data_IF_477117317350
#
_entry.id   IF_477117317350
#
_cell.length_a   1.000
_cell.length_b   1.000
_cell.length_c   1.000
_cell.angle_alpha   90.00
_cell.angle_beta   90.00
_cell.angle_gamma   90.00
#
_symmetry.space_group_name_H-M   'P 1'
#
loop_
_entity.id
_entity.type
_entity.pdbx_description
1 polymer ?
#
# COMPACT_ATOMS: atom_id res chain seq x y z
N UNK A 1 26.55 15.33 56.35
CA UNK A 1 25.86 14.76 54.77
C UNK A 1 26.31 13.95 54.13
N UNK A 2 25.77 12.51 54.66
CA UNK A 2 26.33 11.63 54.84
C UNK A 2 26.13 10.86 52.93
N UNK A 3 27.96 11.35 52.42
CA UNK A 3 27.81 10.88 51.14
C UNK A 3 27.26 9.50 50.81
N UNK A 4 26.41 8.77 49.81
CA UNK A 4 26.87 7.10 50.11
C UNK A 4 27.61 6.70 49.26
N UNK A 5 28.15 5.94 50.35
CA UNK A 5 29.02 4.66 48.82
C UNK A 5 29.11 4.40 47.86
N UNK A 6 30.02 4.87 47.84
CA UNK A 6 29.93 4.36 45.61
C UNK A 6 29.06 3.40 45.04
N UNK A 7 28.88 2.38 46.09
CA UNK A 7 28.84 0.65 45.42
C UNK A 7 27.18 1.22 45.91
N UNK A 8 26.68 2.16 46.25
CA UNK A 8 25.11 1.97 46.69
C UNK A 8 24.70 3.35 45.75
N UNK A 9 25.56 3.90 45.20
CA UNK A 9 25.01 5.12 43.76
C UNK A 9 25.23 3.88 42.31
N UNK A 10 25.73 3.19 42.41
CA UNK A 10 26.16 1.95 41.25
C UNK A 10 24.54 0.96 40.75
N UNK A 11 24.32 0.95 41.81
CA UNK A 11 23.53 0.03 41.89
C UNK A 11 21.90 0.51 42.07
N UNK A 12 22.01 1.68 42.70
CA UNK A 12 20.63 2.46 42.43
C UNK A 12 20.81 3.23 40.77
N UNK A 13 21.90 3.33 40.22
CA UNK A 13 21.89 3.69 38.75
C UNK A 13 21.77 2.43 38.11
N UNK A 14 22.24 1.37 38.01
CA UNK A 14 22.00 0.16 37.25
C UNK A 14 20.27 -0.18 37.11
N UNK A 15 19.96 -0.39 38.81
CA UNK A 15 18.38 -0.13 38.51
C UNK A 15 17.30 1.01 38.15
N UNK A 16 18.15 1.80 37.96
CA UNK A 16 17.47 2.84 36.98
C UNK A 16 17.83 2.82 35.41
N UNK A 17 18.93 2.21 34.85
CA UNK A 17 18.76 1.82 33.59
C UNK A 17 17.87 0.96 32.85
N UNK A 18 18.03 -0.37 33.92
CA UNK A 18 17.24 -1.53 34.08
C UNK A 18 15.82 -0.81 33.78
N UNK A 19 15.00 0.13 34.78
CA UNK A 19 13.69 0.34 34.34
C UNK A 19 13.34 1.15 33.36
N UNK A 20 14.78 2.25 33.05
CA UNK A 20 14.12 2.59 31.84
C UNK A 20 13.91 1.65 30.53
N UNK A 21 15.16 0.64 30.51
CA UNK A 21 15.23 -0.01 29.10
C UNK A 21 13.88 -1.12 29.16
N UNK A 22 13.74 -1.49 30.40
CA UNK A 22 12.44 -2.64 30.57
C UNK A 22 10.78 -1.46 29.84
N UNK A 23 10.90 -0.62 30.52
CA UNK A 23 9.49 0.33 29.97
C UNK A 23 9.69 0.56 28.48
N UNK A 24 10.88 1.07 27.86
CA UNK A 24 11.24 1.44 26.92
C UNK A 24 10.62 0.10 25.59
N UNK A 25 11.09 -1.35 26.29
CA UNK A 25 10.60 -2.40 25.61
C UNK A 25 9.15 -2.89 25.54
N UNK A 26 8.93 -2.53 27.12
CA UNK A 26 6.78 -2.54 27.48
C UNK A 26 6.68 -1.45 26.03
N UNK A 27 7.10 -0.38 25.44
CA UNK A 27 6.33 0.34 25.58
C UNK A 27 6.41 -0.02 23.87
N UNK A 28 7.41 -0.42 23.41
CA UNK A 28 7.15 -1.05 22.00
C UNK A 28 6.81 -2.18 21.73
N UNK A 29 6.91 -3.23 22.73
CA UNK A 29 5.72 -4.14 22.52
C UNK A 29 4.31 -4.05 22.66
N UNK A 30 3.48 -2.65 23.21
CA UNK A 30 2.53 -2.37 23.08
C UNK A 30 1.93 -1.47 21.93
N UNK A 31 3.19 -0.78 21.32
CA UNK A 31 3.03 -0.73 20.10
C UNK A 31 2.65 -1.38 18.66
N UNK A 32 4.19 -2.82 19.02
CA UNK A 32 3.75 -3.59 17.89
C UNK A 32 2.42 -4.34 18.59
N UNK A 33 2.12 -4.66 19.42
CA UNK A 33 1.10 -5.37 19.82
C UNK A 33 -0.66 -4.66 19.32
N UNK A 34 -0.34 -3.37 19.16
CA UNK A 34 -1.86 -2.56 18.90
C UNK A 34 -1.21 -2.75 17.26
N UNK A 35 -0.59 -2.46 16.78
CA UNK A 35 -0.42 -2.45 15.47
C UNK A 35 -0.51 -4.04 14.75
N UNK A 36 -0.41 -5.19 14.98
CA UNK A 36 -0.70 -6.27 15.06
C UNK A 36 -2.25 -6.88 15.20
N UNK A 37 -3.09 -6.06 16.13
CA UNK A 37 -3.79 -6.21 16.03
C UNK A 37 -4.95 -5.40 15.55
N UNK A 38 -4.69 -4.39 15.21
CA UNK A 38 -5.44 -3.73 13.97
C UNK A 38 -5.05 -4.29 12.95
N UNK A 39 -3.70 -3.72 12.56
CA UNK A 39 -3.24 -4.92 10.65
C UNK A 39 -3.69 -3.94 9.92
N UNK A 40 -3.74 -2.48 9.70
CA UNK A 40 -4.07 -1.66 8.99
C UNK A 40 -4.19 -1.84 7.28
N UNK A 41 -2.71 -3.01 6.97
CA UNK A 41 -2.71 -3.24 5.78
C UNK A 41 -2.67 -4.46 5.55
N UNK A 42 -3.71 -5.73 6.49
CA UNK A 42 -4.12 -6.70 6.62
C UNK A 42 -2.86 -8.09 6.30
N UNK A 43 -1.89 -7.71 6.98
CA UNK A 43 -0.51 -8.57 6.77
C UNK A 43 -0.84 -9.86 7.31
N UNK A 44 -1.75 -9.88 8.82
CA UNK A 44 -1.75 -10.95 8.93
C UNK A 44 -3.23 -11.82 9.15
N UNK A 45 -3.89 -10.66 8.50
CA UNK A 45 -5.88 -10.90 8.96
C UNK A 45 -5.96 -10.03 8.09
N UNK A 46 -7.62 -10.63 6.80
CA UNK A 46 -8.45 -9.31 6.67
C UNK A 46 -9.02 -8.69 7.68
N UNK A 47 -9.59 -7.74 7.09
CA UNK A 47 -10.55 -6.69 8.24
C UNK A 47 -11.46 -7.07 8.15
N UNK A 48 -12.07 -7.53 9.29
CA UNK A 48 -13.33 -8.16 9.61
C UNK A 48 -13.73 -7.67 11.38
N UNK A 49 -13.29 -6.36 12.03
CA UNK A 49 -13.70 -5.54 13.13
C UNK A 49 -14.01 -4.37 12.54
N UNK A 50 -13.72 -4.12 11.32
CA UNK A 50 -14.04 -2.66 10.49
C UNK A 50 -13.70 -2.85 8.95
N UNK A 51 -14.90 -1.62 8.35
CA UNK A 51 -14.47 -1.71 7.26
C UNK A 51 -12.89 -1.59 6.85
N UNK A 52 -12.69 -2.83 5.54
CA UNK A 52 -11.00 -2.58 4.35
C UNK A 52 -10.64 -1.34 4.69
N UNK A 53 -9.51 -0.72 4.49
CA UNK A 53 -8.71 0.37 4.01
C UNK A 53 -8.32 0.37 2.84
N UNK A 54 -8.06 0.83 2.02
CA UNK A 54 -7.27 0.40 0.75
C UNK A 54 -6.89 1.96 0.22
N UNK A 55 -5.53 1.94 0.69
CA UNK A 55 -4.78 3.41 0.56
C UNK A 55 -3.85 3.60 -0.50
N UNK A 56 -4.66 4.45 -1.47
CA UNK A 56 -4.16 4.73 -3.05
C UNK A 56 -2.65 4.60 -3.12
N UNK A 57 -1.99 4.87 -2.22
CA UNK A 57 -0.29 5.04 -2.11
C UNK A 57 0.37 4.21 -1.22
N UNK A 58 0.01 2.92 -0.42
CA UNK A 58 0.31 1.86 0.15
C UNK A 58 0.06 0.59 -0.61
N UNK A 59 -0.42 0.03 -2.32
CA UNK A 59 0.19 -1.32 -3.11
C UNK A 59 0.61 -1.82 -2.20
N UNK A 60 2.18 -1.24 -2.13
CA UNK A 60 3.17 -2.30 -2.42
C UNK A 60 3.09 -2.90 -0.50
N UNK A 61 2.52 -2.27 0.69
CA UNK A 61 2.15 -2.80 2.36
C UNK A 61 1.09 -3.77 2.01
N UNK A 62 -0.10 -3.10 1.21
CA UNK A 62 -1.44 -3.73 1.63
C UNK A 62 -1.44 -5.02 0.24
N UNK A 63 -0.92 -5.31 -0.74
CA UNK A 63 -0.85 -6.20 -1.65
C UNK A 63 -0.62 -7.72 -1.57
N UNK A 64 1.04 -7.36 -0.53
CA UNK A 64 1.13 -9.15 0.08
C UNK A 64 0.47 -9.41 1.06
N UNK A 65 -0.12 -8.79 1.92
CA UNK A 65 -1.46 -8.88 3.09
C UNK A 65 -2.39 -9.53 2.36
N UNK A 66 -3.26 -9.12 1.12
CA UNK A 66 -3.97 -9.74 0.65
C UNK A 66 -3.87 -11.30 -0.14
N UNK A 67 -2.88 -10.85 -0.68
CA UNK A 67 -2.29 -12.36 -1.19
C UNK A 67 -2.06 -13.44 -0.57
N UNK A 68 -1.97 -13.01 0.88
CA UNK A 68 -1.79 -14.00 1.77
C UNK A 68 -2.72 -14.24 2.25
N UNK A 69 -4.01 -13.23 2.77
CA UNK A 69 -5.23 -13.49 3.20
C UNK A 69 -6.31 -13.45 2.81
N UNK A 70 -6.17 -13.12 1.83
CA UNK A 70 -7.82 -13.39 0.55
C UNK A 70 -8.32 -14.56 0.12
N UNK A 71 -9.28 -14.71 0.07
CA UNK A 71 -9.82 -16.06 -0.37
C UNK A 71 -9.78 -15.75 -2.09
N UNK A 72 -8.95 -16.29 -2.97
CA UNK A 72 -9.43 -16.38 -4.51
C UNK A 72 -8.93 -17.40 -5.06
N UNK A 73 -9.06 -17.55 -6.45
CA UNK A 73 -8.35 -18.90 -7.61
C UNK A 73 -7.56 -18.38 -8.30
N UNK A 74 -8.17 -17.23 -8.69
CA UNK A 74 -7.37 -16.18 -9.94
C UNK A 74 -6.87 -15.25 -9.58
N UNK A 75 -5.28 -14.82 -9.92
CA UNK A 75 -5.01 -13.54 -9.50
C UNK A 75 -4.98 -12.56 -10.87
N UNK A 76 -5.40 -11.62 -10.86
CA UNK A 76 -4.55 -10.08 -11.89
C UNK A 76 -3.55 -9.66 -11.62
N UNK A 77 -2.41 -9.99 -11.97
CA UNK A 77 -1.86 -9.20 -11.46
C UNK A 77 -0.73 -8.14 -12.98
N UNK A 78 -0.90 -6.96 -12.60
CA UNK A 78 0.00 -5.76 -13.45
C UNK A 78 0.27 -4.62 -13.16
N UNK A 79 0.64 -3.65 -14.09
CA UNK A 79 0.80 -1.82 -13.83
C UNK A 79 -0.25 -1.39 -13.57
N UNK A 80 -0.52 0.28 -13.19
CA UNK A 80 -1.23 1.38 -13.57
C UNK A 80 -2.44 0.58 -14.17
N UNK A 81 -1.59 0.28 -15.50
CA UNK A 81 -2.96 0.06 -16.74
C UNK A 81 -4.27 -0.86 -15.66
N UNK A 82 -3.58 -2.17 -14.97
CA UNK A 82 -4.93 -2.81 -15.08
C UNK A 82 -5.87 -2.52 -13.36
N UNK A 83 -5.05 -1.43 -12.83
CA UNK A 83 -5.82 -1.41 -11.52
C UNK A 83 -7.27 -1.11 -11.09
N UNK A 84 -7.87 -0.26 -12.28
CA UNK A 84 -9.40 0.09 -12.48
C UNK A 84 -10.09 -1.49 -12.59
N UNK A 85 -9.60 -2.59 -12.88
CA UNK A 85 -10.17 -3.92 -13.10
C UNK A 85 -10.71 -4.29 -11.31
N UNK A 86 -11.86 -4.66 -11.47
CA UNK A 86 -12.65 -5.18 -10.24
C UNK A 86 -12.39 -6.43 -10.56
N UNK A 87 -12.64 -7.00 -8.75
CA UNK A 87 -12.24 -8.32 -8.57
C UNK A 87 -13.24 -9.10 -8.97
N UNK A 88 -14.69 -8.25 -8.98
CA UNK A 88 -16.09 -9.65 -9.33
C UNK A 88 -16.16 -9.50 -10.63
N UNK A 89 -15.29 -8.55 -11.19
CA UNK A 89 -15.22 -8.57 -13.09
C UNK A 89 -14.82 -10.00 -13.13
N UNK A 90 -13.59 -9.45 -13.20
CA UNK A 90 -12.52 -10.91 -13.19
C UNK A 90 -12.89 -12.92 -12.43
N UNK A 91 -13.31 -12.82 -11.59
CA UNK A 91 -14.28 -13.68 -10.77
C UNK A 91 -15.11 -14.44 -11.91
N UNK A 92 -16.13 -13.36 -12.50
CA UNK A 92 -17.42 -13.61 -13.44
C UNK A 92 -16.64 -14.24 -14.78
N UNK A 93 -15.86 -13.77 -15.14
CA UNK A 93 -15.38 -13.94 -16.47
C UNK A 93 -14.70 -15.40 -16.36
N UNK A 94 -14.13 -15.62 -15.07
CA UNK A 94 -13.30 -16.58 -15.24
C UNK A 94 -13.94 -17.45 -14.53
N UNK A 95 -15.19 -17.65 -13.89
CA UNK A 95 -15.87 -18.76 -12.97
C UNK A 95 -15.41 -19.48 -11.80
N UNK A 96 -14.78 -18.06 -10.98
CA UNK A 96 -14.24 -18.39 -9.97
C UNK A 96 -14.27 -17.44 -8.77
N UNK A 97 -13.24 -16.92 -8.12
CA UNK A 97 -13.10 -15.95 -7.25
C UNK A 97 -11.55 -14.90 -7.76
N UNK A 98 -11.85 -13.90 -7.91
CA UNK A 98 -10.15 -13.51 -8.45
C UNK A 98 -10.23 -12.42 -7.51
N UNK A 99 -8.69 -11.85 -7.45
CA UNK A 99 -8.34 -11.13 -6.87
C UNK A 99 -6.79 -10.07 -7.82
N UNK A 100 -6.97 -8.76 -7.73
CA UNK A 100 -6.33 -7.97 -8.21
C UNK A 100 -5.30 -7.30 -7.80
N UNK A 101 -3.45 -7.87 -7.81
CA UNK A 101 -2.55 -7.40 -7.25
C UNK A 101 -1.90 -6.72 -8.05
N UNK A 102 -2.67 -5.93 -8.71
CA UNK A 102 -1.78 -5.11 -9.98
C UNK A 102 -1.48 -3.35 -8.89
N UNK A 103 -0.14 -2.84 -9.67
CA UNK A 103 0.49 -2.03 -8.74
C UNK A 103 0.76 -0.75 -9.56
N UNK A 104 1.02 0.53 -9.13
CA UNK A 104 1.26 1.42 -10.25
C UNK A 104 3.12 1.22 -10.14
N UNK A 105 3.13 1.45 -11.59
CA UNK A 105 4.79 0.90 -11.90
C UNK A 105 5.16 -0.12 -11.75
N UNK A 106 4.76 -1.13 -11.66
CA UNK A 106 5.40 -2.42 -11.35
C UNK A 106 6.05 -3.30 -12.54
N UNK A 107 7.19 -3.31 -11.89
CA UNK A 107 8.66 -3.93 -12.91
C UNK A 107 8.32 -5.20 -12.91
N UNK A 108 9.19 -5.85 -13.83
CA UNK A 108 8.92 -7.43 -13.85
C UNK A 108 9.77 -8.34 -12.13
N UNK A 109 10.43 -7.70 -11.60
CA UNK A 109 10.73 -8.33 -10.42
C UNK A 109 9.78 -7.66 -9.34
N UNK A 110 8.71 -6.93 -9.06
CA UNK A 110 7.62 -6.81 -8.31
C UNK A 110 6.59 -7.57 -8.58
N UNK A 111 6.67 -7.99 -10.37
CA UNK A 111 5.34 -8.71 -10.39
C UNK A 111 5.60 -10.25 -9.52
N UNK A 112 7.06 -10.37 -10.30
CA UNK A 112 7.40 -12.22 -10.01
C UNK A 112 7.69 -11.99 -8.44
N UNK A 113 8.09 -11.04 -7.72
CA UNK A 113 7.97 -11.56 -5.82
C UNK A 113 6.15 -11.46 -5.34
N UNK A 114 5.43 -10.43 -6.40
CA UNK A 114 3.98 -10.70 -5.68
C UNK A 114 3.83 -12.18 -6.32
N UNK A 115 3.72 -12.63 -7.49
CA UNK A 115 3.15 -13.86 -7.89
C UNK A 115 3.24 -15.30 -7.10
N UNK A 116 4.95 -14.90 -6.75
CA UNK A 116 5.88 -16.02 -5.86
C UNK A 116 4.73 -16.05 -4.36
N UNK A 117 4.30 -14.75 -3.79
CA UNK A 117 3.66 -14.77 -2.82
C UNK A 117 2.93 -15.18 -3.02
N UNK A 118 1.79 -14.94 -3.91
CA UNK A 118 0.69 -16.02 -4.33
C UNK A 118 0.61 -16.94 -4.32
N UNK A 119 1.47 -17.44 -4.82
CA UNK A 119 1.18 -18.88 -5.33
C UNK A 119 1.81 -19.59 -3.62
N UNK A 120 2.69 -19.23 -3.25
CA UNK A 120 3.51 -20.35 -1.57
C UNK A 120 1.93 -19.66 -1.00
N UNK A 121 1.11 -18.72 -1.18
CA UNK A 121 0.32 -18.77 0.13
C UNK A 121 -1.77 -19.27 -0.25
N UNK A 122 -1.60 -19.81 -1.80
CA UNK A 122 -3.11 -20.25 -2.35
C UNK A 122 -2.67 -21.42 -3.40
N UNK A 123 -3.49 -22.21 -3.40
CA UNK A 123 -3.56 -22.94 -4.75
C UNK A 123 -4.44 -22.63 -5.99
N UNK A 124 -3.71 -21.32 -6.88
CA UNK A 124 -4.34 -20.70 -7.71
C UNK A 124 -4.67 -21.53 -8.78
N UNK A 125 -5.91 -21.35 -9.00
CA UNK A 125 -6.31 -22.25 -10.96
C UNK A 125 -5.72 -21.24 -12.02
N UNK A 126 -5.83 -20.14 -11.42
CA UNK A 126 -5.41 -18.98 -13.06
C UNK A 126 -4.59 -17.80 -12.26
N UNK A 127 -3.46 -17.56 -13.24
CA UNK A 127 -2.67 -16.42 -13.37
C UNK A 127 -2.87 -15.72 -14.66
N UNK A 128 -3.26 -14.08 -14.44
CA UNK A 128 -3.78 -13.44 -15.29
C UNK A 128 -2.67 -12.32 -15.55
N UNK A 129 -1.29 -12.43 -15.92
CA UNK A 129 -0.38 -11.79 -15.69
C UNK A 129 -0.29 -11.02 -16.97
N UNK A 130 -0.29 -9.43 -16.48
CA UNK A 130 -0.50 -8.43 -17.80
C UNK A 130 1.29 -7.86 -17.76
N UNK A 131 1.95 -7.84 -19.10
CA UNK A 131 3.32 -7.78 -18.91
C UNK A 131 3.20 -6.51 -20.17
N UNK A 132 3.37 -5.03 -19.70
CA UNK A 132 3.49 -3.95 -20.59
C UNK A 132 4.90 -2.69 -20.17
N UNK A 133 4.79 -1.92 -20.81
CA UNK A 133 6.54 -1.51 -20.59
C UNK A 133 6.76 -1.02 -19.67
N UNK A 134 6.31 -1.35 -18.48
CA UNK A 134 6.92 -1.02 -16.96
C UNK A 134 7.98 -2.41 -16.53
N UNK A 135 7.02 -3.12 -16.87
CA UNK A 135 7.89 -4.80 -16.91
C UNK A 135 8.71 -4.95 -17.76
N UNK A 136 8.97 -4.31 -19.03
CA UNK A 136 9.99 -4.19 -19.90
C UNK A 136 11.14 -3.09 -19.54
N UNK A 137 11.06 -2.25 -18.99
CA UNK A 137 11.88 -1.07 -18.34
C UNK A 137 12.52 -1.48 -17.32
N UNK A 138 14.34 -1.56 -18.27
CA UNK A 138 15.24 -2.20 -17.02
C UNK A 138 15.90 -3.52 -17.09
N UNK A 139 16.23 -4.14 -15.65
CA UNK A 139 16.87 -5.36 -15.78
C UNK A 139 15.95 -6.27 -15.28
N UNK A 140 15.82 -7.50 -14.98
CA UNK A 140 15.30 -8.32 -14.48
C UNK A 140 14.49 -8.35 -13.23
N UNK A 141 15.94 -7.78 -12.33
CA UNK A 141 16.06 -7.61 -10.84
C UNK A 141 15.45 -5.93 -10.21
N UNK A 142 15.63 -5.06 -11.64
CA UNK A 142 15.38 -3.85 -11.14
C UNK A 142 14.07 -3.12 -10.95
N UNK A 143 13.79 -2.03 -10.36
CA UNK A 143 12.81 -1.36 -10.29
C UNK A 143 11.94 -0.50 -10.86
N UNK A 144 11.47 0.18 -11.12
CA UNK A 144 11.36 1.37 -12.08
C UNK A 144 11.19 2.65 -10.51
N UNK A 145 12.35 3.58 -10.97
CA UNK A 145 12.86 4.63 -9.70
C UNK A 145 11.47 5.55 -9.48
N UNK A 146 10.10 5.79 -10.31
CA UNK A 146 9.04 6.07 -9.98
C UNK A 146 8.34 5.45 -8.99
N UNK A 147 8.74 3.75 -9.11
CA UNK A 147 8.25 2.47 -7.57
C UNK A 147 8.45 3.35 -6.36
N UNK A 148 7.63 3.81 -5.53
CA UNK A 148 7.94 3.93 -4.37
C UNK A 148 8.28 2.78 -3.07
N UNK A 149 8.50 3.31 -2.27
CA UNK A 149 9.38 2.32 -1.47
C UNK A 149 8.55 0.72 -1.58
N UNK A 150 9.30 -0.61 -1.19
CA UNK A 150 9.27 -1.68 -1.55
C UNK A 150 9.29 -2.52 -0.04
N UNK A 151 8.30 -3.07 0.74
CA UNK A 151 8.92 -3.37 2.05
C UNK A 151 9.19 -5.07 1.67
N UNK A 152 10.05 -5.52 0.98
CA UNK A 152 10.46 -7.17 0.98
C UNK A 152 9.65 -7.74 2.31
N UNK A 153 10.07 -7.58 3.11
CA UNK A 153 9.79 -8.59 4.10
C UNK A 153 8.21 -9.17 4.81
N UNK A 154 7.00 -8.20 4.13
CA UNK A 154 6.07 -8.28 3.59
C UNK A 154 5.94 -9.38 2.85
N UNK A 155 6.52 -10.07 2.23
CA UNK A 155 5.62 -10.90 1.08
C UNK A 155 6.27 -12.40 1.11
N UNK A 156 7.03 -12.07 2.69
CA UNK A 156 6.94 -13.77 3.18
C UNK A 156 6.11 -14.19 4.32
N UNK A 157 6.04 -15.28 5.31
CA UNK A 157 5.87 -15.68 6.04
C UNK A 157 6.49 -15.93 7.21
N UNK A 158 7.73 -15.11 7.14
CA UNK A 158 8.91 -14.76 8.35
C UNK A 158 8.20 -13.73 9.66
N UNK A 159 7.65 -14.36 10.62
CA UNK A 159 7.24 -13.12 11.61
C UNK A 159 8.35 -12.53 12.50
N UNK A 160 9.66 -13.03 12.13
CA UNK A 160 10.80 -12.31 13.16
C UNK A 160 11.47 -11.29 12.39
N UNK A 161 11.05 -11.15 10.76
CA UNK A 161 11.13 -10.04 9.85
C UNK A 161 10.30 -8.86 10.24
N UNK A 162 9.33 -8.84 10.64
CA UNK A 162 7.57 -8.21 11.04
C UNK A 162 7.94 -7.34 11.32
N UNK A 163 8.89 -7.06 12.42
CA UNK A 163 9.15 -5.92 13.55
C UNK A 163 9.46 -4.26 12.95
N UNK A 164 9.71 -4.63 11.45
CA UNK A 164 9.69 -3.28 10.79
C UNK A 164 8.46 -2.58 10.42
N UNK A 165 7.50 -3.86 10.05
CA UNK A 165 6.21 -3.40 9.92
C UNK A 165 5.30 -2.75 11.65
N UNK A 166 5.63 -3.93 12.05
CA UNK A 166 4.97 -3.84 13.76
C UNK A 166 5.52 -1.93 14.38
N UNK A 167 6.53 -2.12 13.87
CA UNK A 167 7.20 -0.56 15.13
C UNK A 167 7.27 0.46 14.08
N UNK A 168 6.81 0.25 12.94
CA UNK A 168 6.59 1.61 12.20
C UNK A 168 5.65 2.62 12.53
N UNK A 169 6.01 3.86 12.15
CA UNK A 169 5.32 5.13 12.78
C UNK A 169 3.86 5.28 11.35
N UNK A 170 4.23 5.00 10.36
CA UNK A 170 3.06 5.18 9.18
C UNK A 170 1.98 3.97 9.27
N UNK A 171 2.61 2.93 9.94
CA UNK A 171 1.44 1.84 10.26
C UNK A 171 0.91 2.03 11.51
N UNK A 172 1.85 2.92 12.99
CA UNK A 172 0.76 3.39 13.80
C UNK A 172 -0.29 4.34 13.59
N UNK A 173 0.07 5.37 12.86
CA UNK A 173 -0.71 6.18 12.03
C UNK A 173 -2.23 5.92 11.26
N UNK A 174 -2.22 4.86 10.99
CA UNK A 174 -3.55 4.17 9.85
C UNK A 174 -3.92 3.59 11.13
N UNK A 175 -3.61 3.49 11.96
CA UNK A 175 -4.21 1.96 13.05
C UNK A 175 -4.78 2.68 14.24
N UNK A 176 -4.11 3.74 14.36
CA UNK A 176 -4.66 5.50 15.38
C UNK A 176 -5.92 5.68 14.47
N UNK A 177 -5.61 5.82 13.09
CA UNK A 177 -6.71 6.48 12.45
C UNK A 177 -8.03 5.75 12.13
N UNK A 178 -7.92 4.05 11.90
CA UNK A 178 -8.80 3.18 11.99
C UNK A 178 -9.70 3.29 13.27
N UNK A 179 -8.92 3.04 14.43
CA UNK A 179 -9.66 3.08 15.86
C UNK A 179 -10.67 4.51 16.24
N UNK A 180 -9.69 5.85 15.54
CA UNK A 180 -10.61 7.10 15.83
C UNK A 180 -11.48 7.19 14.89
N UNK A 181 -11.58 6.42 13.72
CA UNK A 181 -12.98 6.70 12.93
C UNK A 181 -14.39 6.10 13.82
N UNK A 182 -13.91 4.65 14.39
CA UNK A 182 -14.42 3.70 14.85
C UNK A 182 -15.31 4.83 16.13
N UNK A 183 -14.06 4.74 17.16
CA UNK A 183 -14.79 5.68 18.17
C UNK A 183 -15.59 7.58 17.95
N UNK A 184 -15.06 7.85 16.79
CA UNK A 184 -15.34 9.20 16.90
C UNK A 184 -17.04 9.19 15.96
N UNK A 185 -17.53 7.88 15.81
CA UNK A 185 -19.03 7.62 15.87
C UNK A 185 -19.79 8.55 17.07
N UNK A 186 -18.58 8.27 18.31
CA UNK A 186 -19.02 8.45 19.50
C UNK A 186 -18.49 8.88 20.37
N UNK A 187 -17.73 10.08 19.83
CA UNK A 187 -17.01 10.97 20.91
C UNK A 187 -16.41 12.09 19.70
N UNK A 188 -16.09 13.28 20.42
CA UNK A 188 -15.29 14.88 19.71
C UNK A 188 -13.85 14.81 19.82
N UNK A 189 -13.54 13.82 20.61
CA UNK A 189 -11.61 13.85 20.97
C UNK A 189 -11.16 13.70 20.03
N UNK A 190 -11.45 12.44 19.28
CA UNK A 190 -10.07 11.66 17.95
C UNK A 190 -10.38 12.18 16.94
N UNK A 191 -11.04 14.20 16.52
CA UNK A 191 -11.23 14.38 15.15
C UNK A 191 -9.48 14.92 14.45
N UNK A 192 -8.45 14.58 15.23
CA UNK A 192 -7.45 14.90 14.62
C UNK A 192 -6.86 14.34 13.55
N UNK A 193 -7.36 13.19 13.21
CA UNK A 193 -6.93 12.39 11.75
C UNK A 193 -8.23 12.38 10.85
N UNK A 194 -9.05 13.09 11.35
CA UNK A 194 -10.18 13.17 9.84
C UNK A 194 -9.70 14.32 8.76
N UNK A 195 -9.88 14.37 7.72
CA UNK A 195 -9.40 15.00 6.76
C UNK A 195 -8.24 15.16 5.82
N UNK A 196 -7.47 14.36 6.23
CA UNK A 196 -5.92 14.40 5.59
C UNK A 196 -5.97 13.80 4.51
N UNK A 197 -5.62 14.37 3.22
CA UNK A 197 -5.76 13.67 2.15
C UNK A 197 -4.88 12.33 2.75
N UNK A 198 -3.71 12.32 3.10
CA UNK A 198 -2.70 10.46 3.04
C UNK A 198 -3.61 9.91 4.11
N UNK A 199 -4.45 9.84 4.53
CA UNK A 199 -5.67 8.88 4.93
C UNK A 199 -7.06 8.77 4.23
N UNK A 200 -6.84 9.42 2.95
CA UNK A 200 -7.81 8.91 1.93
C UNK A 200 -7.64 7.47 2.16
N UNK A 201 -9.12 6.61 1.88
CA UNK A 201 -8.91 5.17 1.45
C UNK A 201 -10.12 4.89 0.44
N UNK A 202 -10.74 3.91 -0.41
CA UNK A 202 -11.90 3.14 -0.36
C UNK A 202 -12.20 1.75 0.71
N UNK A 203 -13.27 1.65 0.61
CA UNK A 203 -13.33 0.52 2.17
C UNK A 203 -14.28 -0.77 0.48
N UNK A 204 -14.10 -0.75 -0.38
CA UNK A 204 -14.43 -1.47 -1.92
C UNK A 204 -13.53 -2.99 -1.48
N UNK A 205 -13.66 -3.58 -1.08
CA UNK A 205 -13.12 -4.95 -1.65
C UNK A 205 -13.50 -5.65 -2.96
N UNK A 206 -13.86 -5.27 -3.71
CA UNK A 206 -13.99 -5.42 -5.12
C UNK A 206 -13.41 -4.61 -6.18
N UNK A 207 -12.73 -3.62 -5.19
CA UNK A 207 -12.32 -2.03 -6.42
C UNK A 207 -11.24 -1.77 -5.71
N UNK A 208 -10.25 -2.36 -4.83
CA UNK A 208 -9.42 -1.67 -4.00
C UNK A 208 -8.82 -0.59 -4.43
N UNK A 209 -8.10 -0.57 -5.98
CA UNK A 209 -7.30 0.23 -6.53
C UNK A 209 -8.00 1.16 -7.48
N UNK A 210 -9.38 1.22 -7.16
CA UNK A 210 -10.15 1.97 -8.43
C UNK A 210 -10.48 3.11 -7.83
N UNK A 211 -9.66 4.01 -8.95
CA UNK A 211 -9.69 5.55 -9.43
C UNK A 211 -10.56 6.10 -10.08
N UNK A 212 -11.35 5.96 -11.13
CA UNK A 212 -11.85 5.91 -11.95
C UNK A 212 -13.40 7.10 -11.83
N UNK A 213 -13.93 6.58 -10.48
CA UNK A 213 -14.64 7.38 -9.70
C UNK A 213 -13.99 9.11 -9.04
N UNK A 214 -12.78 9.03 -8.75
CA UNK A 214 -12.07 9.76 -8.06
C UNK A 214 -11.75 11.03 -8.80
N UNK A 215 -10.73 10.24 -10.33
CA UNK A 215 -9.85 11.04 -11.63
C UNK A 215 -11.28 11.12 -12.37
N UNK A 216 -11.55 12.71 -12.78
CA UNK A 216 -12.61 12.77 -13.82
C UNK A 216 -11.68 13.13 -14.92
N UNK A 217 -11.93 12.63 -16.24
CA UNK A 217 -10.82 13.12 -17.64
C UNK A 217 -11.68 14.50 -17.90
N UNK A 218 -11.62 15.65 -17.58
CA UNK A 218 -12.11 16.90 -17.54
C UNK A 218 -11.58 17.24 -19.06
N UNK A 219 -12.20 17.61 -19.73
CA UNK A 219 -11.61 18.39 -21.46
C UNK A 219 -10.72 19.56 -20.61
N UNK A 220 -11.34 20.23 -19.90
CA UNK A 220 -11.03 21.51 -19.67
C UNK A 220 -9.51 21.08 -18.58
N UNK A 221 -9.00 20.26 -18.39
CA UNK A 221 -7.60 20.25 -17.48
C UNK A 221 -6.97 20.08 -18.12
N UNK A 222 -7.70 19.14 -20.08
CA UNK A 222 -6.48 18.69 -20.62
C UNK A 222 -5.94 19.86 -21.41
N UNK A 223 -7.42 20.89 -21.64
CA UNK A 223 -6.62 22.29 -22.30
C UNK A 223 -6.68 23.08 -21.83
N UNK A 224 -6.16 23.03 -20.20
CA UNK A 224 -5.43 24.22 -19.32
C UNK A 224 -4.55 24.90 -20.07
N UNK A 225 -3.56 24.15 -20.30
CA UNK A 225 -2.37 24.94 -20.85
C UNK A 225 -1.82 24.42 -22.17
N UNK A 226 -3.03 24.28 -23.18
CA UNK A 226 -2.99 24.35 -24.56
C UNK A 226 -3.86 25.42 -25.18
N UNK A 227 -2.61 26.68 -25.56
CA UNK A 227 -2.65 27.27 -26.61
C UNK A 227 -3.31 25.99 -27.71
N UNK A 228 -4.43 26.36 -28.37
CA UNK A 228 -5.51 26.09 -29.32
C UNK A 228 -4.56 26.70 -30.65
N UNK A 229 -4.49 27.59 -30.63
CA UNK A 229 -3.87 28.33 -31.84
C UNK A 229 -2.34 28.87 -32.20
N UNK A 230 -1.84 28.10 -30.72
CA UNK A 230 -0.59 27.82 -30.90
C UNK A 230 0.14 26.29 -31.25
N UNK A 231 -0.96 25.37 -31.05
CA UNK A 231 -0.64 23.83 -30.59
C UNK A 231 0.76 23.25 -31.32
N UNK A 232 1.00 23.80 -32.67
CA UNK A 232 2.09 22.91 -33.45
C UNK A 232 3.18 23.88 -32.49
N UNK A 233 3.54 24.78 -32.14
CA UNK A 233 4.63 25.60 -31.58
C UNK A 233 5.03 24.87 -30.44
N UNK A 234 3.92 25.03 -29.48
CA UNK A 234 4.42 23.86 -28.45
C UNK A 234 4.96 22.70 -28.31
N UNK A 235 4.45 21.68 -29.52
CA UNK A 235 4.79 20.08 -29.25
C UNK A 235 6.08 20.27 -30.45
N UNK A 236 6.62 21.24 -30.82
CA UNK A 236 7.64 21.41 -32.33
C UNK A 236 6.79 20.69 -33.76
N UNK A 237 5.93 20.26 -33.42
CA UNK A 237 4.72 20.02 -34.47
C UNK A 237 5.02 20.82 -35.86
N UNK A 238 5.37 19.90 -37.26
CA UNK A 238 4.90 21.08 -38.37
C UNK A 238 3.41 21.31 -38.45
N UNK A 239 3.27 22.43 -39.34
CA UNK A 239 1.85 22.51 -39.75
C UNK A 239 1.07 21.16 -40.50
N UNK A 240 -0.09 20.57 -39.87
CA UNK A 240 -0.67 19.84 -40.34
C UNK A 240 -1.33 20.31 -41.47
N UNK A 241 -1.61 20.29 -42.69
CA UNK A 241 -2.30 20.35 -43.89
C UNK A 241 -2.84 19.08 -44.54
N UNK A 242 -4.27 19.52 -44.75
CA UNK A 242 -5.31 18.37 -44.79
C UNK A 242 -5.01 17.19 -46.14
N UNK A 243 -4.23 18.03 -47.32
CA UNK A 243 -3.46 17.26 -48.26
C UNK A 243 -1.85 16.68 -47.68
N UNK A 244 -1.31 17.17 -46.47
CA UNK A 244 0.12 16.11 -45.90
C UNK A 244 -0.43 14.95 -45.35
N UNK A 245 -1.57 15.08 -44.90
CA UNK A 245 -2.53 13.63 -44.38
C UNK A 245 -2.77 13.00 -45.14
N UNK A 246 -3.04 12.92 -46.62
CA UNK A 246 -3.53 11.72 -47.35
C UNK A 246 -2.54 11.26 -48.29
N UNK A 247 -1.13 11.21 -47.77
CA UNK A 247 -0.46 10.57 -48.30
C UNK A 247 0.19 9.28 -47.19
#
# INVERSE_FOLDING_TARGET
MKTASAPAVERRARRWVGAVLLLAVLSLAIVGAFNWHVDPFQQYRLASRYPPRFFPLHHRYIGPGLAKNALYDTVLSGSSIMENTRNGFIGRACGGTAINLSMPAMSAYEQSVMLKTALRARSLRRIIMVVDFNEFAGGAEERQEIAGPFPAHLYDRNPFNDVAYLLSWNVLEKSLSIVADDLSASSTALRIFRGDPKNSFTANPDAPWFWGERKRFARDEVLRDLDLTRLNQRFAQPSRSLGAMQQ
#
